data_IF_477719019372
#
_entry.id   IF_477719019372
#
_cell.length_a   1.000
_cell.length_b   1.000
_cell.length_c   1.000
_cell.angle_alpha   90.00
_cell.angle_beta   90.00
_cell.angle_gamma   90.00
#
_symmetry.space_group_name_H-M   'P 1'
#
loop_
_entity.id
_entity.type
_entity.pdbx_description
1 polymer ?
#
# COMPACT_ATOMS: atom_id res chain seq x y z
N UNK A 1 7.99 -4.41 -12.25
CA UNK A 1 6.24 -4.22 -12.46
C UNK A 1 5.25 -5.76 -12.92
N UNK A 2 6.00 -6.37 -13.41
CA UNK A 2 5.25 -7.65 -13.89
C UNK A 2 4.75 -8.82 -12.45
N UNK A 3 5.90 -8.70 -11.50
CA UNK A 3 5.80 -9.16 -10.11
C UNK A 3 4.93 -8.74 -9.39
N UNK A 4 4.54 -7.56 -9.40
CA UNK A 4 3.50 -6.65 -8.24
C UNK A 4 1.87 -7.26 -8.77
N UNK A 5 1.83 -7.03 -10.27
CA UNK A 5 1.26 -7.36 -11.00
C UNK A 5 0.58 -8.98 -10.64
N UNK A 6 1.19 -9.98 -10.59
CA UNK A 6 0.95 -11.19 -10.32
C UNK A 6 0.86 -11.56 -8.62
N UNK A 7 1.34 -11.09 -7.72
CA UNK A 7 1.50 -10.53 -6.51
C UNK A 7 0.02 -10.18 -5.77
N UNK A 8 -0.36 -9.48 -6.24
CA UNK A 8 -1.74 -8.38 -6.23
C UNK A 8 -2.98 -9.26 -6.88
N UNK A 9 -2.64 -9.62 -7.97
CA UNK A 9 -3.74 -11.18 -8.69
C UNK A 9 -4.00 -12.11 -7.56
N UNK A 10 -2.79 -12.40 -7.35
CA UNK A 10 -2.83 -13.61 -6.24
C UNK A 10 -3.37 -13.60 -4.91
N UNK A 11 -3.64 -12.28 -4.39
CA UNK A 11 -4.39 -11.77 -3.31
C UNK A 11 -5.81 -11.45 -3.74
N UNK A 12 -6.12 -11.38 -4.74
CA UNK A 12 -7.35 -11.22 -4.88
C UNK A 12 -8.25 -12.45 -5.15
N UNK A 13 -6.66 -13.90 -5.47
CA UNK A 13 -7.71 -15.61 -4.95
C UNK A 13 -7.79 -15.25 -3.66
N UNK A 14 -7.53 -15.07 -2.61
CA UNK A 14 -7.54 -15.18 -1.21
C UNK A 14 -8.84 -14.34 -0.23
N UNK A 15 -9.31 -13.26 -1.20
CA UNK A 15 -10.65 -12.48 -0.17
C UNK A 15 -12.00 -13.62 -0.13
N UNK A 16 -12.20 -13.27 1.18
CA UNK A 16 -13.24 -13.69 1.85
C UNK A 16 -14.54 -13.15 1.58
N UNK A 17 -16.01 -13.80 1.39
CA UNK A 17 -17.19 -12.75 1.19
C UNK A 17 -17.55 -12.27 2.22
N UNK A 18 -17.77 -10.95 2.06
CA UNK A 18 -17.59 -9.52 2.68
C UNK A 18 -16.49 -8.78 2.05
N UNK A 19 -14.88 -9.31 1.70
CA UNK A 19 -14.15 -8.44 1.85
C UNK A 19 -14.57 -7.64 0.59
N UNK A 20 -13.67 -6.23 0.91
CA UNK A 20 -14.08 -4.91 -0.40
C UNK A 20 -12.33 -4.31 -0.35
N UNK A 21 -12.32 -3.97 -1.72
CA UNK A 21 -10.90 -3.25 -2.01
C UNK A 21 -10.79 -2.20 -2.89
N UNK A 22 -10.45 -1.10 -2.29
CA UNK A 22 -10.05 0.16 -3.41
C UNK A 22 -8.45 0.05 -4.09
N UNK A 23 -8.38 0.37 -4.88
CA UNK A 23 -7.01 0.76 -5.88
C UNK A 23 -6.49 2.12 -6.05
N UNK A 24 -5.73 2.90 -5.21
CA UNK A 24 -5.27 4.14 -5.77
C UNK A 24 -3.92 3.09 -6.53
N UNK A 25 -3.65 3.98 -7.92
CA UNK A 25 -2.25 4.42 -8.53
C UNK A 25 -1.95 5.90 -8.53
N UNK A 26 -0.72 5.66 -7.57
CA UNK A 26 0.12 7.30 -7.99
C UNK A 26 1.31 7.05 -8.75
N UNK A 27 1.40 8.02 -9.67
CA UNK A 27 2.52 8.23 -10.14
C UNK A 27 3.21 10.24 -10.00
N UNK A 28 2.96 11.15 -10.90
CA UNK A 28 3.03 12.64 -10.34
C UNK A 28 1.41 12.85 -10.02
N UNK A 29 0.93 12.02 -10.02
CA UNK A 29 -0.55 12.06 -9.68
C UNK A 29 -1.03 11.48 -9.10
N UNK A 30 -1.96 10.76 -7.86
CA UNK A 30 -2.95 9.75 -7.38
C UNK A 30 -4.07 9.96 -7.83
N UNK A 31 -4.50 8.48 -8.27
CA UNK A 31 -5.45 8.56 -9.24
C UNK A 31 -6.27 6.92 -8.33
N UNK A 32 -7.98 7.10 -7.84
CA UNK A 32 -8.39 6.32 -7.40
C UNK A 32 -8.78 5.35 -8.40
N UNK A 33 -8.05 4.10 -8.98
CA UNK A 33 -8.17 3.75 -10.41
C UNK A 33 -9.98 2.54 -10.20
N UNK A 34 -9.79 2.10 -8.87
CA UNK A 34 -11.33 1.75 -8.66
C UNK A 34 -11.73 2.29 -6.77
N UNK A 35 -12.97 2.11 -6.77
CA UNK A 35 -13.33 2.69 -5.51
C UNK A 35 -13.86 1.37 -4.59
N UNK A 36 -14.25 1.23 -3.21
CA UNK A 36 -14.42 -0.19 -2.73
C UNK A 36 -15.56 -1.01 -3.17
N UNK A 37 -15.14 -1.87 -3.34
CA UNK A 37 -15.58 -3.07 -4.68
C UNK A 37 -15.12 -4.83 -4.50
N UNK A 38 -15.89 -5.95 -4.37
CA UNK A 38 -16.08 -6.89 -3.88
C UNK A 38 -15.69 -7.70 -5.80
N UNK A 39 -15.65 -6.84 -6.16
CA UNK A 39 -15.76 -7.03 -7.95
C UNK A 39 -14.05 -7.24 -8.54
N UNK A 40 -13.64 -8.84 -8.34
CA UNK A 40 -12.18 -8.89 -8.20
C UNK A 40 -11.95 -8.98 -9.83
N UNK A 41 -13.13 -9.20 -10.74
CA UNK A 41 -12.47 -9.14 -12.10
C UNK A 41 -12.19 -7.71 -12.58
N UNK A 42 -12.89 -6.70 -12.00
CA UNK A 42 -13.00 -5.09 -11.91
C UNK A 42 -11.58 -4.68 -11.72
N UNK A 43 -11.13 -4.98 -10.28
CA UNK A 43 -9.70 -4.88 -9.64
C UNK A 43 -8.64 -5.32 -11.09
N UNK A 44 -9.07 -6.87 -10.80
CA UNK A 44 -7.77 -7.78 -11.64
C UNK A 44 -7.36 -6.62 -13.28
N UNK A 45 -8.31 -6.00 -13.79
CA UNK A 45 -8.22 -5.24 -14.77
C UNK A 45 -7.67 -4.37 -14.39
N UNK A 46 -8.03 -3.51 -13.54
CA UNK A 46 -7.02 -2.44 -12.85
C UNK A 46 -5.53 -2.58 -12.36
N UNK A 47 -5.71 -3.60 -11.59
CA UNK A 47 -4.01 -4.81 -11.72
C UNK A 47 -2.98 -4.55 -12.84
N UNK A 48 -4.10 -5.02 -13.77
CA UNK A 48 -3.25 -5.13 -15.21
C UNK A 48 -2.88 -3.89 -15.75
N UNK A 49 -3.77 -2.98 -15.92
CA UNK A 49 -3.40 -1.30 -16.69
C UNK A 49 -2.20 -1.12 -15.94
N UNK A 50 -1.82 -1.06 -14.48
CA UNK A 50 -0.80 -0.70 -13.65
C UNK A 50 0.60 -0.11 -14.54
N UNK A 51 0.84 0.60 -14.74
CA UNK A 51 2.23 1.37 -15.01
C UNK A 51 3.25 2.13 -14.66
N UNK A 52 4.37 2.26 -14.47
CA UNK A 52 5.13 3.20 -13.52
C UNK A 52 5.80 3.85 -14.69
N UNK A 53 5.90 5.09 -14.61
CA UNK A 53 6.24 6.43 -14.92
C UNK A 53 6.04 8.01 -14.53
N UNK A 54 7.67 8.39 -14.67
CA UNK A 54 7.15 9.99 -13.80
C UNK A 54 7.20 9.97 -12.56
N UNK A 55 7.21 11.00 -12.36
CA UNK A 55 7.26 11.20 -10.59
C UNK A 55 6.89 10.34 -9.48
N UNK A 56 6.83 10.24 -8.28
CA UNK A 56 6.25 9.72 -7.47
C UNK A 56 5.64 10.67 -6.18
N UNK A 57 4.41 10.37 -6.16
CA UNK A 57 3.86 11.36 -5.46
C UNK A 57 3.17 9.90 -3.98
N UNK A 58 4.33 10.10 -3.39
CA UNK A 58 3.93 8.74 -2.46
C UNK A 58 3.09 8.90 -1.10
N UNK A 59 3.72 10.40 -0.87
CA UNK A 59 3.44 10.74 0.48
C UNK A 59 1.58 11.17 0.42
N UNK A 60 1.55 12.13 -0.47
CA UNK A 60 0.14 12.09 -1.66
C UNK A 60 -1.47 11.17 -1.25
N UNK A 61 -0.72 9.69 -1.88
CA UNK A 61 -0.77 8.76 -2.17
C UNK A 61 -1.35 7.93 -0.48
N UNK A 62 -0.63 7.83 0.31
CA UNK A 62 -0.76 8.05 1.86
C UNK A 62 -1.91 8.28 2.44
N UNK A 63 -1.82 9.73 2.35
CA UNK A 63 -3.03 10.79 2.99
C UNK A 63 -4.06 10.14 2.18
N UNK A 64 -4.41 10.23 1.21
CA UNK A 64 -5.27 9.81 -0.01
C UNK A 64 -6.22 8.57 0.23
N UNK A 65 -5.29 7.40 0.54
CA UNK A 65 -5.13 6.01 0.86
C UNK A 65 -6.07 5.85 2.01
N UNK A 66 -5.58 6.80 3.21
CA UNK A 66 -5.63 6.76 4.92
C UNK A 66 -6.96 7.32 4.92
N UNK A 67 -7.12 8.81 4.52
CA UNK A 67 -8.61 9.26 4.39
C UNK A 67 -9.72 8.41 3.48
N UNK A 68 -9.50 7.26 2.23
CA UNK A 68 -10.26 6.66 2.15
C UNK A 68 -10.60 5.56 3.18
N UNK A 69 -9.77 4.78 3.67
CA UNK A 69 -10.22 4.09 5.08
C UNK A 69 -11.00 4.73 5.86
N UNK A 70 -10.99 5.89 6.30
CA UNK A 70 -12.07 6.29 7.27
C UNK A 70 -13.80 6.42 6.96
N UNK A 71 -13.53 6.02 5.83
CA UNK A 71 -15.20 6.37 5.03
C UNK A 71 -15.64 4.94 4.72
N UNK A 72 -15.08 3.99 4.98
CA UNK A 72 -15.36 2.40 4.79
C UNK A 72 -15.60 2.06 6.73
N UNK A 73 -17.17 1.18 6.42
CA UNK A 73 -17.54 0.91 7.69
C UNK A 73 -17.11 -0.86 8.23
N UNK A 74 -16.33 -1.16 7.53
CA UNK A 74 -15.69 -2.52 8.25
C UNK A 74 -15.09 -2.13 9.30
N UNK A 75 -15.26 -3.18 10.29
CA UNK A 75 -14.20 -3.02 11.29
C UNK A 75 -13.01 -3.43 11.38
N UNK A 76 -12.86 -4.77 10.37
CA UNK A 76 -11.02 -4.79 10.19
C UNK A 76 -10.86 -3.97 8.71
N UNK A 77 -9.55 -2.88 8.97
CA UNK A 77 -9.06 -2.53 7.60
C UNK A 77 -8.03 -2.35 7.74
N UNK A 78 -7.19 -2.83 6.35
CA UNK A 78 -5.72 -2.73 6.62
C UNK A 78 -4.67 -1.38 4.79
N UNK A 79 -4.43 -0.66 5.26
CA UNK A 79 -3.70 -0.56 4.26
C UNK A 79 -2.56 -1.38 3.55
N UNK A 80 -2.20 -1.48 2.59
CA UNK A 80 -0.65 -2.20 1.86
C UNK A 80 -0.42 -0.82 1.19
N UNK A 81 0.64 0.11 0.81
CA UNK A 81 1.28 0.80 0.26
C UNK A 81 2.78 0.42 -0.36
N UNK A 82 3.07 0.47 -1.58
CA UNK A 82 4.24 -0.05 -2.33
C UNK A 82 5.16 1.02 -3.19
N UNK A 83 5.99 1.50 -2.90
CA UNK A 83 6.93 2.35 -3.94
C UNK A 83 8.33 1.15 -3.98
N UNK A 84 8.44 2.10 -5.61
CA UNK A 84 9.73 1.37 -5.82
C UNK A 84 10.87 2.59 -5.76
N UNK A 85 10.56 4.17 -5.31
CA UNK A 85 11.12 5.14 -5.47
C UNK A 85 10.84 6.22 -4.18
N UNK A 86 11.35 6.95 -4.26
CA UNK A 86 11.44 8.13 -3.06
C UNK A 86 9.98 9.23 -3.29
N UNK A 87 9.52 9.74 -2.46
CA UNK A 87 8.67 10.79 -2.81
C UNK A 87 9.29 11.83 -3.01
N UNK A 88 8.85 12.81 -4.52
CA UNK A 88 9.69 13.47 -4.97
C UNK A 88 8.20 14.31 -5.54
N UNK A 89 7.38 14.58 -4.77
CA UNK A 89 6.06 15.17 -5.30
C UNK A 89 5.56 15.56 -3.94
N UNK A 90 5.12 17.21 -4.20
CA UNK A 90 3.99 17.46 -2.68
C UNK A 90 3.17 16.18 -2.63
N UNK A 91 2.55 16.77 -0.90
CA UNK A 91 3.48 16.72 0.34
C UNK A 91 4.95 16.21 0.33
N UNK A 92 5.87 17.32 0.31
CA UNK A 92 7.43 16.38 0.75
C UNK A 92 7.32 16.18 2.06
N UNK A 93 6.66 16.76 2.86
CA UNK A 93 7.13 16.59 4.50
C UNK A 93 6.23 15.52 5.16
N UNK A 94 6.92 14.47 5.96
CA UNK A 94 6.53 13.63 6.82
C UNK A 94 5.29 13.54 7.39
N UNK A 95 5.04 15.04 8.32
CA UNK A 95 4.17 15.38 9.02
C UNK A 95 2.65 14.84 8.84
N UNK A 96 2.28 15.41 7.53
CA UNK A 96 0.65 15.31 7.52
C UNK A 96 0.58 13.52 6.71
N UNK A 97 1.38 12.70 6.51
CA UNK A 97 1.76 11.23 6.01
C UNK A 97 1.14 10.64 7.92
N UNK A 98 2.39 10.96 8.76
CA UNK A 98 1.73 10.64 9.99
C UNK A 98 0.79 11.01 10.62
N UNK A 99 0.03 12.00 10.63
CA UNK A 99 -0.99 12.46 10.91
C UNK A 99 -2.41 11.50 10.46
N UNK A 100 -2.51 11.43 9.46
CA UNK A 100 -3.26 10.58 8.66
C UNK A 100 -3.19 9.57 8.78
N UNK A 101 -2.08 8.82 9.04
CA UNK A 101 -2.13 7.66 10.06
C UNK A 101 -2.51 7.42 11.19
N UNK A 102 -1.71 8.13 11.90
CA UNK A 102 -2.97 8.04 13.28
C UNK A 102 -4.06 8.31 13.42
N UNK A 103 -4.93 9.52 12.45
CA UNK A 103 -6.29 9.74 12.37
C UNK A 103 -7.00 8.31 11.66
N UNK A 104 -6.27 7.54 10.93
CA UNK A 104 -7.01 6.37 10.14
C UNK A 104 -6.98 5.30 10.77
N UNK A 105 -6.09 5.06 12.39
CA UNK A 105 -5.88 3.96 12.74
C UNK A 105 -5.79 2.67 12.41
N UNK A 106 -5.48 2.60 11.40
CA UNK A 106 -5.51 1.13 10.69
C UNK A 106 -4.43 0.19 10.66
N UNK A 107 -3.71 -0.54 10.62
CA UNK A 107 -2.42 -1.79 10.17
C UNK A 107 -2.49 -0.98 8.90
N UNK A 108 -0.87 -0.53 8.62
CA UNK A 108 -0.20 -0.01 7.54
C UNK A 108 1.30 -1.19 7.42
N UNK A 109 1.05 -1.45 6.06
CA UNK A 109 2.03 -2.19 5.42
C UNK A 109 3.02 -1.74 4.85
N UNK A 110 3.91 -1.33 4.58
CA UNK A 110 4.63 -0.93 3.65
C UNK A 110 5.74 -1.55 2.60
N UNK A 111 5.82 -1.58 1.62
CA UNK A 111 6.92 -2.07 0.47
C UNK A 111 7.56 -1.67 -0.06
N UNK A 112 9.08 -0.92 0.77
CA UNK A 112 10.09 -0.49 -0.16
C UNK A 112 10.55 -1.58 -1.38
N UNK A 113 10.40 -1.65 -2.64
CA UNK A 113 10.63 -2.17 -3.61
C UNK A 113 12.24 -1.54 -4.59
N UNK A 114 13.42 -2.41 -4.37
CA UNK A 114 14.26 -1.86 -5.07
C UNK A 114 15.53 -0.98 -4.16
N UNK A 115 15.53 -0.32 -3.15
CA UNK A 115 15.96 0.28 -2.59
C UNK A 115 17.11 -0.32 -1.87
N UNK A 116 18.35 -0.03 -2.41
CA UNK A 116 19.91 -0.31 -2.10
C UNK A 116 20.03 0.11 -0.68
N UNK A 117 19.78 1.17 -0.33
CA UNK A 117 20.26 1.22 0.75
C UNK A 117 21.22 2.93 0.73
N UNK A 118 21.54 3.81 -0.16
CA UNK A 118 22.14 4.47 -0.52
C UNK A 118 22.21 5.84 0.19
N UNK A 119 22.07 6.96 0.07
CA UNK A 119 21.95 7.77 1.50
C UNK A 119 20.50 8.41 1.42
N UNK A 120 20.06 8.45 0.07
CA UNK A 120 18.97 9.11 -0.18
C UNK A 120 17.38 7.81 -0.17
N UNK A 121 18.14 6.73 -0.51
CA UNK A 121 17.27 5.34 -0.38
C UNK A 121 16.95 5.38 1.44
N UNK A 122 17.75 5.46 2.25
CA UNK A 122 18.11 5.22 3.62
C UNK A 122 17.56 6.55 4.29
N UNK A 123 17.08 7.80 4.18
CA UNK A 123 16.43 8.88 4.06
C UNK A 123 15.02 8.17 4.19
N UNK A 124 14.43 7.83 2.70
CA UNK A 124 13.29 7.56 2.68
C UNK A 124 12.46 6.12 3.53
N UNK A 125 13.62 5.18 3.43
CA UNK A 125 13.56 3.95 4.64
C UNK A 125 13.14 4.74 6.08
N UNK A 126 13.82 5.43 6.81
CA UNK A 126 13.49 5.66 8.09
C UNK A 126 11.93 6.84 7.64
N UNK A 127 11.93 7.25 7.13
CA UNK A 127 10.63 8.01 6.75
C UNK A 127 9.65 6.91 6.84
N UNK A 128 9.73 5.70 6.23
CA UNK A 128 8.73 4.91 6.09
C UNK A 128 8.46 3.91 7.07
N UNK A 129 9.95 3.83 8.14
CA UNK A 129 9.60 3.51 8.97
C UNK A 129 9.04 4.08 10.06
N UNK A 130 8.99 5.69 10.45
CA UNK A 130 8.41 5.73 11.17
C UNK A 130 7.11 6.26 10.85
N UNK A 131 6.06 6.41 9.62
CA UNK A 131 5.19 6.20 9.15
C UNK A 131 4.51 4.59 9.84
N UNK A 132 5.28 3.49 9.66
CA UNK A 132 5.15 2.42 10.48
C UNK A 132 4.85 2.22 12.00
N UNK A 133 5.82 3.22 12.57
CA UNK A 133 5.67 3.20 14.05
C UNK A 133 4.78 4.03 14.07
N UNK A 134 4.16 5.14 13.21
CA UNK A 134 2.77 5.80 13.96
C UNK A 134 1.28 4.67 14.18
N UNK A 135 1.62 3.56 12.81
CA UNK A 135 0.11 3.09 13.19
C UNK A 135 0.18 1.97 14.40
N UNK A 136 -1.10 1.61 14.37
CA UNK A 136 -1.89 0.95 15.62
C UNK A 136 -0.48 -0.52 15.60
N UNK A 137 -0.27 -1.73 14.16
CA UNK A 137 -0.14 -2.24 13.41
C UNK A 137 0.72 -1.87 12.20
N UNK A 138 2.25 -2.62 12.04
CA UNK A 138 2.70 -1.74 10.58
C UNK A 138 4.09 -2.87 10.55
N UNK A 139 4.32 -2.72 9.27
CA UNK A 139 5.12 -3.64 8.72
C UNK A 139 5.91 -2.91 7.86
N UNK A 140 6.98 -2.54 7.53
CA UNK A 140 8.40 -2.25 6.22
C UNK A 140 8.43 -3.57 5.68
N UNK A 141 8.68 -3.56 4.64
CA UNK A 141 8.76 -4.70 3.81
C UNK A 141 10.50 -4.28 2.80
N UNK A 142 11.45 -4.47 2.63
CA UNK A 142 12.32 -3.78 1.73
C UNK A 142 12.47 -5.74 0.98
N UNK A 143 12.22 -5.55 -0.53
CA UNK A 143 11.81 -6.17 -1.27
C UNK A 143 13.08 -5.91 -2.37
N UNK A 144 13.87 -7.01 -2.95
CA UNK A 144 14.69 -6.57 -4.10
C UNK A 144 14.11 -7.76 -4.99
N UNK A 145 13.70 -8.63 -4.75
CA UNK A 145 12.96 -9.25 -5.99
C UNK A 145 11.86 -9.90 -6.10
N UNK A 146 11.03 -10.33 -7.33
CA UNK A 146 9.74 -10.32 -7.93
C UNK A 146 9.24 -11.89 -6.74
N UNK A 147 9.76 -12.68 -6.47
CA UNK A 147 9.39 -13.50 -5.63
C UNK A 147 8.52 -12.97 -4.21
N UNK A 148 10.55 -12.65 -4.10
CA UNK A 148 9.78 -12.24 -2.03
C UNK A 148 8.71 -10.99 -2.32
N UNK A 149 8.37 -10.47 -3.19
CA UNK A 149 7.07 -9.71 -3.21
C UNK A 149 5.91 -10.71 -3.27
N UNK A 150 5.75 -11.47 -3.96
CA UNK A 150 4.52 -12.39 -4.11
C UNK A 150 4.42 -13.05 -2.65
N UNK A 151 5.21 -13.61 -2.00
CA UNK A 151 5.65 -13.94 -0.53
C UNK A 151 5.18 -13.14 0.70
N UNK A 152 5.23 -11.79 0.45
CA UNK A 152 4.96 -10.51 1.38
C UNK A 152 3.56 -10.31 1.10
N UNK A 153 3.13 -10.42 0.21
CA UNK A 153 1.50 -10.09 -0.20
C UNK A 153 0.79 -11.65 -0.27
N UNK A 154 1.37 -12.65 -0.18
CA UNK A 154 0.41 -13.38 0.61
C UNK A 154 0.35 -14.30 1.96
N UNK A 155 1.33 -13.53 2.81
CA UNK A 155 1.78 -13.47 3.99
C UNK A 155 0.75 -12.25 4.73
N UNK A 156 0.92 -11.21 4.12
CA UNK A 156 0.09 -10.04 4.89
C UNK A 156 -1.71 -10.42 4.22
N UNK A 157 -1.74 -11.19 2.94
CA UNK A 157 -3.43 -11.56 3.57
C UNK A 157 -3.97 -12.59 4.03
N UNK A 158 -2.68 -13.63 4.45
CA UNK A 158 -2.78 -14.86 5.31
C UNK A 158 -2.80 -14.27 6.97
N UNK A 159 -2.04 -13.03 7.09
CA UNK A 159 -2.38 -12.39 8.34
C UNK A 159 -3.76 -11.26 8.44
N UNK A 160 -3.73 -10.94 8.11
CA UNK A 160 -5.72 -10.18 7.51
C UNK A 160 -6.85 -10.66 7.89
N UNK A 161 -6.39 -12.23 7.27
CA UNK A 161 -7.43 -13.08 7.33
C UNK A 161 -7.65 -13.69 8.83
N UNK A 162 -6.68 -14.01 9.36
CA UNK A 162 -6.40 -14.44 11.10
C UNK A 162 -6.76 -13.27 11.93
N UNK A 163 -6.33 -12.13 11.51
CA UNK A 163 -7.21 -10.98 12.24
C UNK A 163 -8.65 -10.73 12.79
N UNK A 164 -9.33 -10.83 12.05
CA UNK A 164 -10.58 -11.28 10.82
C UNK A 164 -11.21 -11.81 11.72
N UNK A 165 -10.92 -13.15 12.30
CA UNK A 165 -11.02 -14.01 13.25
C UNK A 165 -11.05 -14.05 14.39
N UNK A 166 -10.98 -13.15 15.07
CA UNK A 166 -10.61 -12.74 16.36
C UNK A 166 -11.59 -11.91 17.41
#
# INVERSE_FOLDING_TARGET
MEALKIALLGTLKKLLPGDSLFLIRFNETVVLTRDWTSDTASLGTAIRALFASGFTAFHEAMIQGLTKMSTHKAPYKVLIAMTDGLNNREPLGEAPVIDAIRSANVPVYLIALGFRGDTAEAAGLASMQRFVQAAPTGKLYQITTGDELVSVYSNIANNVATEDCR
#
